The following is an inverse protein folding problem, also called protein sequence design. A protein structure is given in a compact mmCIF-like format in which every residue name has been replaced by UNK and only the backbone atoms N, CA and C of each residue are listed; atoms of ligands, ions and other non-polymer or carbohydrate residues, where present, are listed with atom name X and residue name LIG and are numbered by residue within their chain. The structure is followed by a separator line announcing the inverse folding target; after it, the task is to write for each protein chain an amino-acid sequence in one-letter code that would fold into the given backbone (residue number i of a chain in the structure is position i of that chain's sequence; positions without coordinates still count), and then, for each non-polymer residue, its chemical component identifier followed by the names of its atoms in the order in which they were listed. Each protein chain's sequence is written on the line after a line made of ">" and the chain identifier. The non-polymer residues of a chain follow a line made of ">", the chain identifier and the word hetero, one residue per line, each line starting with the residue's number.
data_IF_473605134922
#
_entry.id   IF_473605134922
#
_cell.length_a   1.000
_cell.length_b   1.000
_cell.length_c   1.000
_cell.angle_alpha   90.00
_cell.angle_beta   90.00
_cell.angle_gamma   90.00
#
_symmetry.space_group_name_H-M   'P 1'
#
loop_
_entity.id
_entity.type
_entity.pdbx_description
1 polymer ?
#
# COMPACT_ATOMS: atom_id res chain seq x y z
N UNK A 1 4.56 -45.40 -13.13
CA UNK A 1 4.31 -44.14 -12.95
C UNK A 1 3.18 -43.87 -12.09
N UNK A 2 3.25 -44.54 -11.03
CA UNK A 2 1.87 -43.93 -9.46
C UNK A 2 1.76 -43.54 -8.20
N UNK A 3 3.77 -43.66 -8.11
CA UNK A 3 4.05 -43.49 -6.85
C UNK A 3 4.61 -41.85 -6.14
N UNK A 4 4.55 -41.29 -7.48
CA UNK A 4 5.50 -39.80 -6.76
C UNK A 4 4.28 -38.91 -6.95
N UNK A 5 3.09 -39.15 -7.14
CA UNK A 5 1.89 -37.69 -6.73
C UNK A 5 1.85 -38.25 -5.17
N UNK A 6 1.88 -38.69 -4.72
CA UNK A 6 1.80 -39.35 -3.13
C UNK A 6 3.09 -38.30 -2.26
N UNK A 7 3.70 -38.18 -2.97
CA UNK A 7 5.18 -37.35 -1.76
C UNK A 7 4.67 -35.75 -2.05
N UNK A 8 4.45 -34.74 -3.00
CA UNK A 8 3.99 -33.84 -3.01
C UNK A 8 2.91 -33.26 -2.48
N UNK A 9 1.66 -34.18 -2.01
CA UNK A 9 0.91 -33.68 -1.51
C UNK A 9 1.26 -33.66 -0.07
N UNK A 10 1.93 -34.92 0.29
CA UNK A 10 1.99 -34.79 1.82
C UNK A 10 3.15 -33.88 2.52
N UNK A 11 3.93 -33.20 1.83
CA UNK A 11 4.55 -31.90 1.66
C UNK A 11 3.92 -30.98 1.81
N UNK A 12 3.19 -30.91 1.08
CA UNK A 12 2.56 -29.82 1.07
C UNK A 12 1.04 -30.08 2.30
N UNK A 13 1.10 -30.65 2.70
CA UNK A 13 -0.58 -31.05 3.94
C UNK A 13 0.80 -30.78 5.19
N UNK A 14 1.75 -30.99 5.18
CA UNK A 14 2.43 -31.17 6.74
C UNK A 14 3.31 -29.64 6.56
N UNK A 15 3.78 -29.16 5.67
CA UNK A 15 4.01 -27.21 5.49
C UNK A 15 2.72 -26.52 5.90
N UNK A 16 1.47 -26.46 5.79
CA UNK A 16 0.13 -25.87 6.39
C UNK A 16 0.17 -26.34 7.20
N UNK A 17 0.38 -27.78 8.11
CA UNK A 17 -0.47 -27.89 9.38
C UNK A 17 0.90 -27.23 10.46
N UNK A 18 2.28 -27.18 9.69
CA UNK A 18 3.40 -26.71 10.69
C UNK A 18 3.27 -25.08 10.89
N UNK A 19 2.52 -24.37 9.52
CA UNK A 19 1.98 -22.87 9.31
C UNK A 19 1.12 -22.66 10.23
N UNK A 20 0.11 -23.29 10.12
CA UNK A 20 -1.41 -23.01 11.27
C UNK A 20 -0.80 -23.83 12.83
N UNK A 21 -0.15 -24.49 13.33
CA UNK A 21 0.74 -24.39 14.44
C UNK A 21 1.56 -23.54 15.04
N UNK A 22 2.08 -22.93 13.96
CA UNK A 22 2.89 -21.91 13.86
C UNK A 22 2.58 -20.45 14.74
N UNK A 23 1.18 -20.34 13.39
CA UNK A 23 -0.09 -19.34 13.95
C UNK A 23 -0.36 -19.34 15.32
N UNK A 24 -0.73 -20.74 15.56
CA UNK A 24 -1.79 -21.15 17.12
C UNK A 24 -0.93 -20.71 18.06
N UNK A 25 0.79 -21.09 17.97
CA UNK A 25 1.77 -21.09 18.94
C UNK A 25 1.22 -19.30 19.66
N UNK A 26 1.94 -17.79 17.91
CA UNK A 26 1.36 -17.32 18.45
C UNK A 26 0.82 -16.65 18.82
N UNK A 27 -0.37 -16.84 18.44
CA UNK A 27 -1.81 -16.19 18.47
C UNK A 27 -1.81 -16.77 20.38
N UNK A 28 -2.06 -17.83 20.55
CA UNK A 28 -1.79 -18.35 22.21
C UNK A 28 -0.70 -17.40 22.94
N UNK A 29 0.53 -17.26 22.26
CA UNK A 29 1.62 -16.17 22.76
C UNK A 29 0.80 -14.75 23.17
N UNK A 30 0.42 -14.37 22.53
CA UNK A 30 -0.24 -12.98 22.16
C UNK A 30 -2.02 -13.33 23.37
N UNK A 31 -2.36 -14.05 23.20
CA UNK A 31 -3.77 -14.22 24.62
C UNK A 31 -3.33 -14.43 25.71
N UNK A 32 -2.56 -15.38 25.53
CA UNK A 32 -1.84 -15.53 27.26
C UNK A 32 -1.36 -14.47 28.19
N UNK A 33 -1.14 -13.16 27.44
CA UNK A 33 -0.64 -12.45 28.21
C UNK A 33 -1.40 -11.50 28.80
N UNK A 34 -2.99 -10.96 28.08
CA UNK A 34 -4.12 -10.60 28.80
C UNK A 34 -4.98 -11.55 28.98
N UNK A 35 -5.32 -12.63 29.05
CA UNK A 35 -6.43 -13.34 29.62
C UNK A 35 -6.63 -13.53 31.24
N UNK A 36 -5.11 -13.18 31.70
CA UNK A 36 -5.34 -12.88 33.20
C UNK A 36 -5.63 -12.13 33.79
N UNK A 37 -5.59 -10.79 32.90
CA UNK A 37 -6.45 -9.45 33.55
C UNK A 37 -7.74 -9.18 32.86
N UNK A 38 -7.96 -10.29 31.65
CA UNK A 38 -9.57 -9.95 31.49
C UNK A 38 -10.71 -10.96 31.31
N UNK A 39 -10.11 -12.02 32.69
CA UNK A 39 -10.93 -12.84 33.24
C UNK A 39 -12.55 -12.25 34.02
N UNK A 40 -11.79 -10.96 34.29
CA UNK A 40 -12.81 -10.44 34.99
C UNK A 40 -13.79 -9.16 34.74
N UNK A 41 -13.98 -9.29 33.26
CA UNK A 41 -15.14 -8.12 32.84
C UNK A 41 -15.87 -8.71 31.55
N UNK A 42 -17.41 -8.88 31.22
CA UNK A 42 -17.75 -9.13 30.72
C UNK A 42 -17.81 -8.68 29.58
N UNK A 43 -17.37 -9.39 28.48
CA UNK A 43 -16.51 -9.54 27.02
C UNK A 43 -16.40 -10.14 25.71
N UNK A 44 -16.75 -11.37 26.24
CA UNK A 44 -16.31 -12.84 25.23
C UNK A 44 -16.98 -12.34 23.54
N UNK A 45 -17.84 -11.71 23.29
CA UNK A 45 -18.69 -12.28 21.89
C UNK A 45 -18.03 -11.68 21.01
N UNK A 46 -17.04 -10.63 21.00
CA UNK A 46 -16.36 -9.97 19.60
C UNK A 46 -15.46 -10.72 19.33
N UNK A 47 -14.29 -11.12 20.14
CA UNK A 47 -12.91 -12.22 19.59
C UNK A 47 -13.50 -13.16 18.81
N UNK A 48 -14.22 -14.05 19.51
CA UNK A 48 -14.60 -15.26 18.83
C UNK A 48 -14.96 -15.02 17.08
N UNK A 49 -15.88 -14.01 16.90
CA UNK A 49 -16.44 -13.76 15.63
C UNK A 49 -14.91 -13.59 14.38
N UNK A 50 -13.85 -12.69 15.31
CA UNK A 50 -12.89 -12.71 14.65
C UNK A 50 -12.00 -13.84 14.11
N UNK A 51 -11.57 -14.85 15.34
CA UNK A 51 -10.85 -15.98 15.04
C UNK A 51 -11.86 -17.23 14.13
N UNK A 52 -13.46 -17.17 14.39
CA UNK A 52 -14.20 -18.13 13.21
C UNK A 52 -13.99 -17.41 12.06
N UNK A 53 -13.97 -16.53 11.46
CA UNK A 53 -13.36 -15.70 10.31
C UNK A 53 -12.82 -15.93 9.69
N UNK A 54 -11.11 -16.16 10.32
CA UNK A 54 -10.01 -15.84 9.82
C UNK A 54 -9.30 -17.86 10.00
N UNK A 55 -10.65 -18.62 10.54
CA UNK A 55 -10.16 -19.93 10.31
C UNK A 55 -11.19 -20.55 9.53
N UNK A 56 -12.02 -20.79 9.34
CA UNK A 56 -12.96 -21.50 8.00
C UNK A 56 -12.75 -20.57 6.71
N UNK A 57 -12.92 -19.32 6.70
CA UNK A 57 -12.34 -18.96 5.11
C UNK A 57 -11.39 -19.86 4.21
N UNK A 58 -10.23 -19.54 5.15
CA UNK A 58 -9.24 -20.74 3.83
C UNK A 58 -9.30 -22.08 4.14
N UNK A 59 -10.06 -22.72 4.94
CA UNK A 59 -10.52 -24.26 4.82
C UNK A 59 -11.74 -24.53 3.13
N UNK A 60 -12.52 -23.42 3.73
CA UNK A 60 -13.72 -23.76 2.93
C UNK A 60 -13.03 -23.20 1.31
N UNK A 61 -11.98 -22.20 0.70
CA UNK A 61 -11.33 -22.05 -0.27
C UNK A 61 -10.43 -22.95 -0.88
N UNK A 62 -9.76 -23.86 0.26
CA UNK A 62 -8.70 -24.84 -0.26
C UNK A 62 -9.73 -25.94 -1.09
N UNK A 63 -11.14 -26.02 -0.48
CA UNK A 63 -12.12 -26.93 -1.11
C UNK A 63 -12.91 -26.14 -2.69
N UNK A 64 -12.56 -25.01 -2.85
CA UNK A 64 -13.20 -24.71 -3.74
C UNK A 64 -12.48 -24.76 -5.13
N UNK A 65 -11.23 -24.95 -5.29
CA UNK A 65 -10.61 -25.54 -6.74
C UNK A 65 -9.49 -23.63 -7.06
N UNK A 66 -9.76 -23.09 -6.03
CA UNK A 66 -8.64 -22.05 -6.11
C UNK A 66 -7.32 -22.63 -6.01
N UNK A 67 -6.93 -22.12 -6.86
CA UNK A 67 -4.78 -22.22 -6.89
C UNK A 67 -4.67 -21.81 -5.22
N UNK A 68 -3.68 -22.87 -4.82
CA UNK A 68 -3.12 -22.45 -3.28
C UNK A 68 -2.37 -21.18 -3.65
N UNK A 69 -1.91 -20.60 -4.66
CA UNK A 69 -1.30 -19.41 -4.16
C UNK A 69 -2.39 -18.15 -4.21
N UNK A 70 -3.50 -18.31 -5.09
CA UNK A 70 -4.21 -16.84 -4.52
C UNK A 70 -4.81 -16.92 -3.48
N UNK A 71 -5.18 -17.76 -2.67
CA UNK A 71 -5.60 -17.80 -1.03
C UNK A 71 -4.41 -17.95 -0.01
N UNK A 72 -3.07 -18.00 -0.92
CA UNK A 72 -1.90 -17.76 0.38
C UNK A 72 -1.74 -16.36 0.43
N UNK A 73 -1.80 -15.66 -1.25
CA UNK A 73 -2.03 -14.03 -1.08
C UNK A 73 -2.92 -13.47 -0.33
N UNK A 74 -3.82 -14.04 -0.49
CA UNK A 74 -5.08 -12.95 0.32
C UNK A 74 -5.33 -13.63 1.64
N UNK A 75 -4.74 -14.35 2.55
CA UNK A 75 -3.89 -14.57 3.72
C UNK A 75 -3.10 -14.03 3.94
N UNK A 76 -1.62 -13.89 3.23
CA UNK A 76 -0.75 -12.76 3.43
C UNK A 76 -1.22 -11.44 3.58
N UNK A 77 -2.00 -11.10 2.40
CA UNK A 77 -3.16 -9.51 2.74
C UNK A 77 -3.26 -9.48 3.82
N UNK A 78 -4.53 -10.33 4.08
CA UNK A 78 -5.34 -10.35 5.38
C UNK A 78 -4.57 -9.97 6.74
N UNK A 79 -3.32 -10.92 6.91
CA UNK A 79 -2.45 -11.00 7.56
C UNK A 79 -2.16 -9.53 8.30
N UNK A 80 -1.27 -8.78 6.74
CA UNK A 80 -0.46 -7.87 6.70
C UNK A 80 -1.25 -6.36 7.03
N UNK A 81 -3.02 -6.44 7.01
CA UNK A 81 -4.08 -5.86 7.25
C UNK A 81 -4.02 -5.94 8.94
N UNK A 82 -3.82 -7.12 9.30
CA UNK A 82 -4.44 -7.53 11.17
C UNK A 82 -3.02 -7.26 11.56
N UNK A 83 -1.68 -7.42 11.01
CA UNK A 83 -0.80 -6.70 11.73
C UNK A 83 -0.34 -4.98 11.79
N UNK A 84 -1.33 -4.51 11.04
CA UNK A 84 -1.61 -3.01 10.64
C UNK A 84 -2.57 -2.70 11.65
N UNK A 85 -3.44 -3.33 11.87
CA UNK A 85 -4.74 -3.03 13.05
C UNK A 85 -4.20 -2.92 14.09
N UNK A 86 -3.24 -4.38 14.20
CA UNK A 86 -2.81 -4.46 15.89
C UNK A 86 -1.32 -3.48 16.36
N UNK A 87 -0.38 -3.42 15.48
CA UNK A 87 0.37 -1.66 15.44
C UNK A 87 -0.41 -0.69 15.98
N UNK A 88 -1.88 -0.28 15.28
CA UNK A 88 -2.23 0.77 15.54
C UNK A 88 -2.68 0.51 17.14
N UNK A 89 -3.08 -0.59 17.43
CA UNK A 89 -3.66 -0.74 18.87
C UNK A 89 -2.81 -0.54 19.82
N UNK A 90 -1.54 -1.05 19.66
CA UNK A 90 -0.65 -0.87 20.64
C UNK A 90 -0.30 0.62 20.67
N UNK A 91 0.23 1.43 19.48
CA UNK A 91 0.47 2.85 19.66
C UNK A 91 -1.03 3.47 20.33
N UNK A 92 -1.91 3.53 20.44
CA UNK A 92 -2.96 4.00 21.23
C UNK A 92 -2.85 3.95 22.98
N UNK A 93 -2.06 2.68 23.27
CA UNK A 93 -2.02 2.24 24.57
C UNK A 93 -0.98 2.51 25.57
N UNK A 94 -0.04 2.86 24.27
CA UNK A 94 1.62 3.30 24.90
C UNK A 94 1.99 4.40 25.12
N UNK A 95 1.03 5.34 25.61
CA UNK A 95 1.37 7.38 26.28
C UNK A 95 1.68 7.50 26.96
N UNK A 96 3.17 7.16 26.84
CA UNK A 96 3.89 8.40 27.84
C UNK A 96 3.49 9.58 27.79
N UNK A 97 3.56 10.43 29.10
CA UNK A 97 3.54 11.52 28.98
C UNK A 97 4.66 12.44 29.06
N UNK A 98 5.06 12.82 27.81
CA UNK A 98 6.12 13.54 27.35
C UNK A 98 5.60 14.96 27.30
N UNK A 99 6.18 16.09 27.73
CA UNK A 99 5.36 17.10 28.16
C UNK A 99 5.48 18.24 26.65
N UNK A 100 4.44 17.79 25.69
CA UNK A 100 4.78 18.81 24.45
C UNK A 100 4.82 20.16 24.30
N UNK A 101 5.95 20.58 23.52
CA UNK A 101 5.81 21.97 22.83
C UNK A 101 5.20 21.53 21.42
N UNK A 102 4.51 22.32 21.34
CA UNK A 102 2.82 22.06 20.32
C UNK A 102 3.38 21.75 19.14
N UNK A 103 2.82 21.14 18.55
CA UNK A 103 3.67 20.47 17.02
C UNK A 103 2.31 21.38 16.15
N UNK A 104 2.91 21.18 14.55
CA UNK A 104 2.22 21.85 13.74
C UNK A 104 1.41 21.65 12.94
N UNK A 105 0.18 22.47 13.36
CA UNK A 105 -1.53 22.42 13.08
C UNK A 105 -1.47 22.06 11.77
N UNK A 106 -2.39 20.56 11.83
CA UNK A 106 -2.54 19.72 10.31
C UNK A 106 -3.52 20.91 9.60
N UNK A 107 -3.99 21.87 9.74
CA UNK A 107 -4.52 22.91 8.93
C UNK A 107 -3.69 24.00 8.29
N UNK A 108 -2.42 24.10 9.31
CA UNK A 108 -1.40 24.67 8.44
C UNK A 108 -0.34 23.88 7.70
N UNK A 109 -0.03 23.06 8.12
CA UNK A 109 0.48 21.44 6.82
C UNK A 109 -0.03 21.28 5.84
N UNK A 110 -1.41 21.67 5.55
CA UNK A 110 -2.33 21.70 4.49
C UNK A 110 -2.29 22.70 3.81
N UNK A 111 -2.12 24.06 4.59
CA UNK A 111 -2.03 25.13 3.24
C UNK A 111 -0.76 25.16 2.90
N UNK A 112 0.22 24.73 3.62
CA UNK A 112 1.89 24.81 3.21
C UNK A 112 2.05 23.97 2.39
N UNK A 113 1.33 22.67 1.96
CA UNK A 113 1.45 21.67 0.96
C UNK A 113 0.63 22.18 0.18
N UNK A 114 -0.56 22.55 -0.32
CA UNK A 114 -1.08 23.75 -1.22
C UNK A 114 -0.55 24.83 -1.50
N UNK A 115 0.76 25.61 -1.11
CA UNK A 115 1.34 26.65 -1.46
C UNK A 115 2.78 25.95 -2.56
N UNK A 116 2.67 24.65 -2.10
CA UNK A 116 3.91 24.32 -3.16
C UNK A 116 3.39 23.04 -3.90
N UNK A 117 2.25 23.16 -3.97
CA UNK A 117 0.99 21.98 -5.39
C UNK A 117 0.75 20.97 -5.20
N UNK A 118 0.57 20.54 -3.98
CA UNK A 118 -0.39 19.36 -3.61
C UNK A 118 -1.74 19.55 -2.76
N UNK A 119 -2.49 19.23 -3.56
CA UNK A 119 -4.34 19.30 -3.32
C UNK A 119 -4.38 17.99 -3.07
N UNK A 120 -5.49 18.38 -1.86
CA UNK A 120 -6.12 17.12 -1.45
C UNK A 120 -7.43 17.70 -2.99
N UNK A 121 -8.09 16.68 -3.18
CA UNK A 121 -9.27 16.70 -3.90
C UNK A 121 -10.33 17.67 -3.69
N UNK A 122 -11.20 18.69 -4.01
CA UNK A 122 -12.05 19.53 -3.99
C UNK A 122 -13.75 18.51 -3.09
N UNK A 123 -13.50 17.01 -3.69
CA UNK A 123 -14.61 15.98 -3.52
C UNK A 123 -14.55 15.12 -2.02
N UNK A 124 -13.20 15.42 -1.80
CA UNK A 124 -12.72 14.74 -0.50
C UNK A 124 -12.75 15.62 0.97
N UNK A 125 -13.43 15.06 1.78
CA UNK A 125 -13.20 15.63 3.29
C UNK A 125 -11.62 14.86 3.74
N UNK A 126 -10.86 16.24 4.18
CA UNK A 126 -9.97 15.70 4.93
C UNK A 126 -9.86 14.42 6.02
N UNK A 127 -10.90 14.59 6.55
CA UNK A 127 -11.03 14.12 7.70
C UNK A 127 -11.80 12.25 7.36
N UNK A 128 -12.20 12.40 6.04
CA UNK A 128 -12.03 10.76 5.05
C UNK A 128 -10.89 10.39 5.55
N UNK A 129 -9.61 10.75 5.21
CA UNK A 129 -8.16 10.32 4.78
C UNK A 129 -7.49 9.97 6.08
N UNK A 130 -7.91 10.07 7.05
CA UNK A 130 -7.83 9.94 8.54
C UNK A 130 -7.52 8.59 9.30
N UNK A 131 -5.88 8.26 8.95
CA UNK A 131 -5.66 6.78 9.20
C UNK A 131 -5.18 6.50 10.98
N UNK A 132 -5.07 7.70 11.37
CA UNK A 132 -4.58 7.70 12.75
C UNK A 132 -4.95 8.69 13.78
N UNK A 133 -4.85 9.00 14.84
CA UNK A 133 -5.08 9.82 15.81
C UNK A 133 -4.68 11.53 15.29
N UNK A 134 -5.65 12.65 15.27
CA UNK A 134 -5.16 14.17 15.09
C UNK A 134 -3.40 14.08 15.87
N UNK A 135 -3.52 14.06 16.54
CA UNK A 135 -2.07 14.21 17.67
C UNK A 135 -0.69 13.55 16.95
N UNK A 136 -0.84 12.53 16.41
CA UNK A 136 -0.05 12.06 15.40
C UNK A 136 0.77 12.84 14.55
N UNK A 137 -0.47 13.55 13.74
CA UNK A 137 0.12 14.50 13.04
C UNK A 137 0.33 15.24 13.01
N UNK A 138 0.33 15.98 14.36
CA UNK A 138 0.96 17.39 14.81
C UNK A 138 2.58 16.87 15.29
N UNK A 139 3.15 15.86 15.57
CA UNK A 139 4.04 15.43 16.25
C UNK A 139 4.84 14.50 14.88
N UNK A 140 4.50 14.66 14.31
CA UNK A 140 5.25 13.73 12.69
C UNK A 140 4.76 14.42 11.52
N UNK A 141 4.74 16.10 11.41
CA UNK A 141 4.23 16.69 10.45
C UNK A 141 4.86 16.31 8.94
N UNK A 142 3.68 16.45 8.34
CA UNK A 142 3.68 16.62 6.63
C UNK A 142 4.00 14.49 6.28
N UNK A 143 4.66 13.97 6.89
CA UNK A 143 4.76 12.10 6.57
C UNK A 143 3.41 11.73 6.73
N UNK A 144 2.75 11.74 7.89
CA UNK A 144 1.89 10.93 8.11
C UNK A 144 0.14 11.11 7.16
N UNK A 145 0.67 12.90 6.68
CA UNK A 145 -0.71 13.40 6.13
C UNK A 145 -0.57 13.44 4.88
N UNK A 146 0.84 13.73 3.96
CA UNK A 146 1.53 12.78 2.71
C UNK A 146 1.45 11.34 2.63
N UNK A 147 1.15 10.40 3.64
CA UNK A 147 0.67 9.14 3.59
C UNK A 147 -1.05 8.68 3.21
N UNK A 148 -1.51 9.51 4.01
CA UNK A 148 -3.05 9.27 4.30
C UNK A 148 -3.59 10.22 2.90
N UNK A 149 -2.98 11.55 2.28
CA UNK A 149 -3.41 11.79 1.00
C UNK A 149 -2.97 10.79 -0.06
N UNK A 150 -2.14 10.23 -0.14
CA UNK A 150 -1.62 9.37 -1.26
C UNK A 150 -2.26 8.13 -1.12
N UNK A 151 -2.68 7.54 0.12
CA UNK A 151 -3.52 6.27 0.18
C UNK A 151 -4.76 6.38 -0.26
N UNK A 152 -5.57 5.04 -0.69
CA UNK A 152 -6.70 5.17 -1.23
C UNK A 152 -7.95 5.06 0.16
N UNK A 153 -8.90 5.79 -0.54
CA UNK A 153 -10.37 6.28 0.42
C UNK A 153 -11.17 4.87 -0.36
N UNK A 154 -11.78 4.20 0.70
CA UNK A 154 -13.16 3.64 0.68
C UNK A 154 -14.06 4.62 0.34
N UNK A 155 -15.14 4.87 -0.44
CA UNK A 155 -15.74 5.64 -1.23
C UNK A 155 -17.06 4.65 -0.48
N UNK A 156 -18.64 5.10 -0.20
CA UNK A 156 -19.76 4.42 0.05
C UNK A 156 -20.48 3.33 -0.77
N UNK A 157 -19.42 3.41 -2.04
CA UNK A 157 -19.75 2.51 -2.64
C UNK A 157 -19.18 1.71 -2.94
N UNK A 158 -18.21 1.17 -2.17
CA UNK A 158 -17.22 0.17 -1.79
C UNK A 158 -16.30 0.93 -3.49
N UNK A 159 -16.05 1.63 -3.64
CA UNK A 159 -15.04 1.80 -4.72
C UNK A 159 -13.49 2.11 -4.09
N UNK A 160 -12.60 2.45 -4.39
CA UNK A 160 -11.36 3.11 -4.04
C UNK A 160 -11.12 4.21 -4.76
N UNK A 161 -10.55 5.51 -4.20
CA UNK A 161 -10.65 7.10 -4.77
C UNK A 161 -8.99 7.47 -3.87
N UNK A 162 -8.54 7.82 -4.70
CA UNK A 162 -7.30 8.77 -4.44
C UNK A 162 -7.33 10.38 -4.28
N UNK A 163 -7.17 10.67 -2.83
CA UNK A 163 -7.68 11.58 -1.92
C UNK A 163 -6.81 13.10 -2.47
N UNK A 164 -5.84 12.98 -3.21
CA UNK A 164 -4.65 13.63 -4.69
C UNK A 164 -4.44 12.94 -5.66
N UNK A 165 -4.13 13.90 -6.57
CA UNK A 165 -3.69 13.20 -7.81
C UNK A 165 -2.09 13.88 -7.61
N UNK A 166 -1.59 14.62 -6.89
CA UNK A 166 -0.31 15.00 -6.65
C UNK A 166 0.35 13.90 -5.57
N UNK A 167 -0.14 13.32 -5.00
CA UNK A 167 0.54 12.02 -3.89
C UNK A 167 -0.14 10.85 -3.81
N UNK A 168 0.87 9.82 -3.97
CA UNK A 168 0.52 8.29 -3.82
C UNK A 168 1.17 7.39 -2.94
N UNK A 169 0.48 6.45 -2.46
CA UNK A 169 1.53 5.96 -1.47
C UNK A 169 0.42 4.48 -1.61
N UNK A 170 1.47 3.47 -1.99
CA UNK A 170 1.49 1.84 -1.92
C UNK A 170 2.32 0.97 -1.82
N UNK A 171 1.80 -0.11 -1.36
CA UNK A 171 2.58 -1.34 -0.82
C UNK A 171 3.20 -1.61 -2.38
N UNK A 172 4.94 -1.56 -2.40
CA UNK A 172 5.50 -2.02 -3.24
C UNK A 172 5.37 -3.54 -3.52
N UNK A 173 5.38 -4.32 -2.74
CA UNK A 173 4.69 -6.03 -2.71
C UNK A 173 3.34 -5.56 -3.34
N UNK A 174 3.31 -5.64 -4.51
CA UNK A 174 2.27 -5.83 -5.18
C UNK A 174 1.71 -6.43 -6.82
N UNK A 175 2.88 -6.98 -7.27
CA UNK A 175 2.90 -7.83 -8.24
C UNK A 175 3.38 -9.21 -8.49
N UNK A 176 2.23 -9.69 -8.87
CA UNK A 176 1.42 -11.36 -8.86
C UNK A 176 1.02 -11.98 -10.20
N UNK A 177 0.72 -11.25 -10.76
CA UNK A 177 -0.02 -11.68 -11.91
C UNK A 177 0.06 -10.53 -13.44
N UNK A 178 -0.43 -10.95 -14.55
CA UNK A 178 -0.79 -10.06 -15.48
C UNK A 178 -2.53 -8.83 -14.77
N UNK A 179 -2.06 -7.52 -14.75
CA UNK A 179 -3.34 -6.55 -14.61
C UNK A 179 -2.92 -5.81 -13.35
N UNK A 180 -1.56 -6.01 -12.59
CA UNK A 180 -1.52 -5.19 -11.61
C UNK A 180 -0.08 -4.06 -12.04
N UNK A 181 0.44 -4.20 -13.09
CA UNK A 181 1.31 -3.08 -13.41
C UNK A 181 0.09 -2.22 -13.95
N UNK A 182 -0.79 -2.59 -14.34
CA UNK A 182 -2.12 -1.86 -15.14
C UNK A 182 -2.78 -1.02 -14.16
N UNK A 183 -3.05 -1.55 -12.84
CA UNK A 183 -3.22 -0.74 -11.96
C UNK A 183 -2.45 0.26 -11.40
N UNK A 184 -1.06 0.49 -11.03
CA UNK A 184 -0.01 1.50 -11.15
C UNK A 184 -0.18 1.96 -12.16
N UNK A 185 -0.32 1.83 -13.57
CA UNK A 185 0.01 2.81 -14.66
C UNK A 185 -1.18 3.26 -14.77
N UNK A 186 -2.48 2.72 -14.38
CA UNK A 186 -3.78 3.85 -14.16
C UNK A 186 -3.93 4.89 -13.38
N UNK A 187 -2.86 4.42 -11.61
CA UNK A 187 -2.44 5.49 -11.30
C UNK A 187 -1.84 6.60 -11.51
N UNK A 188 -0.85 6.33 -12.15
CA UNK A 188 -0.20 6.85 -12.65
C UNK A 188 -0.76 8.10 -13.92
N UNK A 189 -1.74 7.48 -14.50
CA UNK A 189 -2.52 8.41 -15.64
C UNK A 189 -3.05 9.54 -14.72
N UNK A 190 -3.84 8.88 -13.71
CA UNK A 190 -4.73 10.13 -12.78
C UNK A 190 -3.98 11.40 -12.25
N UNK A 191 -2.72 10.71 -11.94
CA UNK A 191 -1.17 11.93 -11.72
C UNK A 191 -1.16 12.66 -12.51
N UNK A 192 -0.98 12.32 -13.91
CA UNK A 192 -0.28 12.44 -14.42
C UNK A 192 -1.17 13.62 -16.08
N UNK A 193 -2.98 13.02 -15.46
CA UNK A 193 -3.76 13.60 -16.92
C UNK A 193 -3.77 14.71 -17.48
N UNK A 194 -3.31 16.18 -16.52
CA UNK A 194 -3.55 17.17 -16.83
C UNK A 194 -2.20 17.55 -17.89
N UNK A 195 -1.62 16.25 -18.05
CA UNK A 195 0.01 16.92 -18.52
C UNK A 195 0.31 16.32 -20.45
N UNK A 196 -0.86 14.51 -19.78
CA UNK A 196 -0.44 13.95 -20.85
C UNK A 196 -1.69 13.03 -20.90
N UNK A 197 -2.05 12.78 -22.51
CA UNK A 197 -3.02 11.54 -22.74
C UNK A 197 -2.46 10.38 -22.28
N UNK A 198 -3.14 9.20 -21.47
CA UNK A 198 -2.34 7.55 -21.99
C UNK A 198 -3.74 6.60 -21.93
N UNK A 199 -3.66 6.06 -23.32
CA UNK A 199 -4.45 4.93 -23.15
C UNK A 199 -4.17 3.61 -24.17
N UNK A 200 -5.01 2.82 -24.07
CA UNK A 200 -4.39 1.60 -24.53
C UNK A 200 -3.15 0.69 -23.75
N UNK A 201 -3.42 0.85 -22.01
CA UNK A 201 -2.74 0.38 -20.95
C UNK A 201 -2.38 -0.97 -21.19
N UNK A 202 -1.14 -2.04 -21.33
CA UNK A 202 -1.34 -3.52 -20.60
C UNK A 202 -0.41 -3.61 -20.48
N UNK A 203 -0.35 -4.80 -19.61
CA UNK A 203 0.86 -4.91 -18.80
C UNK A 203 1.15 -6.96 -19.56
N UNK A 204 2.40 -7.57 -19.21
CA UNK A 204 2.60 -8.98 -19.36
C UNK A 204 3.43 -9.02 -18.08
N UNK A 205 3.37 -9.98 -17.05
CA UNK A 205 4.09 -10.12 -16.05
C UNK A 205 3.88 -12.10 -15.98
N UNK A 206 5.29 -12.12 -15.93
CA UNK A 206 5.72 -13.86 -15.68
C UNK A 206 6.78 -13.84 -15.03
N UNK A 207 6.86 -13.64 -13.95
CA UNK A 207 7.35 -13.94 -12.62
C UNK A 207 8.29 -15.55 -12.03
N UNK A 208 7.94 -16.23 -13.39
CA UNK A 208 8.33 -17.96 -13.35
C UNK A 208 9.60 -17.70 -14.66
N UNK A 209 9.57 -16.98 -15.37
CA UNK A 209 10.05 -16.63 -16.78
C UNK A 209 11.01 -15.19 -16.18
N UNK A 210 10.80 -14.76 -15.05
CA UNK A 210 11.77 -13.00 -14.54
C UNK A 210 11.11 -11.90 -16.05
N UNK A 211 9.95 -12.37 -16.30
CA UNK A 211 9.48 -11.55 -17.29
C UNK A 211 8.27 -10.22 -17.29
N UNK A 212 8.56 -9.28 -17.34
CA UNK A 212 7.66 -8.29 -17.32
C UNK A 212 7.95 -7.11 -18.52
N UNK A 213 6.62 -7.04 -18.85
CA UNK A 213 6.67 -5.30 -19.91
C UNK A 213 5.45 -4.66 -19.66
N UNK A 214 5.73 -3.36 -19.79
CA UNK A 214 4.30 -2.47 -20.17
C UNK A 214 4.22 -2.10 -21.46
N UNK A 215 3.13 -1.58 -21.86
CA UNK A 215 2.89 -1.25 -22.80
C UNK A 215 1.78 0.08 -23.05
N UNK A 216 1.76 1.19 -23.40
CA UNK A 216 0.25 2.19 -23.62
C UNK A 216 0.51 3.52 -24.67
N UNK A 217 0.08 3.90 -24.99
CA UNK A 217 -0.20 5.21 -26.04
C UNK A 217 0.06 6.60 -25.16
N UNK A 218 1.03 7.34 -25.51
CA UNK A 218 0.98 8.93 -24.56
C UNK A 218 0.67 9.71 -26.16
N UNK A 219 -0.02 10.15 -26.41
CA UNK A 219 -0.50 11.79 -27.01
C UNK A 219 -0.28 11.44 -28.62
N UNK A 220 -0.94 9.73 -28.76
CA UNK A 220 -1.16 8.73 -29.90
C UNK A 220 0.10 8.41 -30.21
N UNK A 221 1.63 8.48 -29.26
CA UNK A 221 2.59 7.60 -29.54
C UNK A 221 2.73 5.99 -28.90
N UNK A 222 3.34 5.31 -29.28
CA UNK A 222 2.89 3.90 -28.70
C UNK A 222 4.20 4.00 -27.72
N UNK A 223 4.00 3.42 -26.72
CA UNK A 223 5.49 2.97 -26.02
C UNK A 223 5.59 1.23 -25.66
N UNK A 224 6.39 0.63 -25.27
CA UNK A 224 6.65 -0.72 -24.93
C UNK A 224 8.37 -0.28 -24.01
N UNK A 225 7.89 -1.16 -22.62
CA UNK A 225 9.06 -0.79 -21.72
C UNK A 225 9.50 -2.74 -21.10
N UNK A 226 10.83 -3.06 -21.56
CA UNK A 226 10.15 -4.05 -20.22
C UNK A 226 11.14 -3.69 -18.71
N UNK A 227 10.76 -4.47 -17.95
CA UNK A 227 10.92 -3.89 -16.38
C UNK A 227 11.50 -4.97 -15.63
N UNK A 228 11.84 -4.66 -14.73
CA UNK A 228 13.02 -5.59 -13.71
C UNK A 228 12.00 -6.44 -12.87
N UNK A 229 12.00 -7.68 -12.67
CA UNK A 229 11.33 -8.72 -12.12
C UNK A 229 12.05 -9.03 -11.07
N UNK A 230 11.63 -8.58 -9.83
CA UNK A 230 12.33 -9.05 -7.81
C UNK A 230 11.01 -9.32 -7.28
N UNK A 231 10.28 -10.54 -7.84
CA UNK A 231 10.02 -11.41 -6.45
C UNK A 231 8.69 -10.65 -7.08
N UNK A 232 7.96 -10.06 -5.70
CA UNK A 232 6.65 -9.22 -5.78
C UNK A 232 6.82 -7.92 -5.65
N UNK A 233 7.99 -7.21 -5.75
CA UNK A 233 7.85 -5.81 -5.87
C UNK A 233 7.87 -5.59 -7.24
N UNK A 234 7.10 -4.14 -7.11
CA UNK A 234 6.70 -3.11 -8.52
C UNK A 234 8.00 -2.29 -8.59
N UNK A 235 8.65 -2.47 -10.01
CA UNK A 235 9.70 -2.08 -10.58
C UNK A 235 9.47 -0.16 -10.47
N UNK A 236 10.46 0.53 -9.68
CA UNK A 236 10.05 1.86 -9.67
C UNK A 236 11.03 2.65 -11.05
N UNK A 237 10.99 1.98 -12.11
CA UNK A 237 11.94 2.80 -13.27
C UNK A 237 10.09 3.41 -13.92
N UNK A 238 9.32 2.39 -13.67
CA UNK A 238 8.01 3.34 -14.21
C UNK A 238 7.84 4.62 -13.90
N UNK A 239 8.23 5.10 -12.99
CA UNK A 239 8.30 6.90 -12.91
C UNK A 239 9.60 7.03 -13.22
N UNK A 240 10.38 6.43 -13.93
CA UNK A 240 11.42 7.68 -14.50
C UNK A 240 10.77 7.60 -15.84
N UNK A 241 10.22 6.42 -16.63
CA UNK A 241 9.40 6.39 -17.53
C UNK A 241 8.51 7.91 -17.68
N UNK A 242 7.61 8.12 -16.97
CA UNK A 242 6.76 9.23 -16.87
C UNK A 242 7.57 10.68 -16.60
N UNK A 243 8.46 10.34 -15.65
CA UNK A 243 8.83 11.53 -15.47
C UNK A 243 9.38 11.89 -16.94
N UNK A 244 10.33 11.13 -17.92
CA UNK A 244 10.85 11.58 -18.73
C UNK A 244 9.77 11.82 -19.93
N UNK A 245 8.80 11.24 -20.02
CA UNK A 245 7.94 11.47 -20.92
C UNK A 245 7.24 12.87 -20.62
N UNK A 246 6.72 12.94 -19.44
CA UNK A 246 6.30 14.47 -19.15
C UNK A 246 7.70 15.34 -19.49
N UNK A 247 9.03 15.34 -19.83
CA UNK A 247 9.66 16.62 -19.94
C UNK A 247 9.86 16.50 -21.48
N UNK A 248 9.40 15.21 -22.27
CA UNK A 248 9.87 14.75 -23.60
C UNK A 248 8.45 16.09 -23.99
N UNK A 249 7.46 16.55 -23.38
CA UNK A 249 6.26 17.01 -23.47
C UNK A 249 6.12 17.90 -23.15
N UNK A 250 7.14 18.62 -22.46
CA UNK A 250 7.22 20.25 -21.99
C UNK A 250 6.75 20.14 -20.33
N UNK A 251 6.57 19.67 -19.56
CA UNK A 251 5.86 19.78 -18.68
C UNK A 251 7.16 20.31 -17.74
N UNK A 252 6.74 20.56 -16.43
CA UNK A 252 7.60 21.02 -15.53
C UNK A 252 7.71 20.13 -14.20
N UNK A 253 6.84 19.16 -14.11
CA UNK A 253 6.21 18.24 -13.17
C UNK A 253 7.40 17.24 -13.34
N UNK A 254 7.61 16.85 -11.92
CA UNK A 254 8.50 15.58 -11.95
C UNK A 254 8.23 14.53 -10.83
N UNK A 255 8.30 13.48 -10.97
CA UNK A 255 7.90 12.24 -9.94
C UNK A 255 9.47 12.39 -9.03
N UNK A 256 8.74 12.39 -7.67
CA UNK A 256 10.02 11.98 -6.09
C UNK A 256 9.34 11.17 -5.54
N UNK A 257 10.01 10.30 -4.82
CA UNK A 257 9.56 9.15 -4.04
C UNK A 257 10.66 8.78 -2.86
N UNK A 258 9.74 8.28 -1.76
CA UNK A 258 10.43 7.66 -0.52
C UNK A 258 10.69 6.55 -0.27
N UNK A 259 11.22 5.63 -0.34
CA UNK A 259 11.01 4.35 0.44
C UNK A 259 11.28 4.49 1.67
N UNK A 260 9.74 3.72 2.40
CA UNK A 260 9.05 3.99 3.72
C UNK A 260 9.30 2.37 4.03
N UNK A 261 10.17 1.08 3.15
CA UNK A 261 10.45 0.04 3.51
C UNK A 261 9.74 -1.02 2.81
N UNK A 262 8.01 -0.86 3.12
CA UNK A 262 7.20 -1.74 2.04
C UNK A 262 6.33 -0.72 1.70
N UNK A 263 6.31 0.50 1.96
CA UNK A 263 5.23 1.24 1.47
C UNK A 263 6.25 2.30 0.63
N UNK A 264 5.68 2.44 -0.42
CA UNK A 264 6.42 3.49 -1.46
C UNK A 264 5.43 4.53 -1.07
N UNK A 265 6.39 6.00 -0.92
CA UNK A 265 5.40 7.48 -0.82
C UNK A 265 6.17 8.37 -2.32
N UNK A 266 4.86 8.38 -3.15
CA UNK A 266 5.44 9.40 -4.52
C UNK A 266 4.61 10.57 -4.19
N UNK A 267 5.70 11.49 -4.64
CA UNK A 267 5.25 12.97 -5.19
C UNK A 267 5.47 13.40 -6.44
N UNK A 268 4.29 14.05 -7.46
CA UNK A 268 4.35 14.71 -8.57
C UNK A 268 4.31 15.61 -8.38
N UNK A 269 5.48 16.68 -8.92
CA UNK A 269 5.26 18.27 -8.13
C UNK A 269 6.42 19.06 -9.37
N UNK A 270 6.02 20.16 -9.32
CA UNK A 270 6.84 21.35 -10.43
C UNK A 270 8.75 20.98 -10.14
N UNK A 271 9.05 20.78 -11.30
CA UNK A 271 10.45 20.71 -10.42
C UNK A 271 11.35 21.77 -9.28
N UNK A 272 10.65 23.27 -10.19
CA UNK A 272 11.38 23.72 -8.86
C UNK A 272 11.14 24.18 -7.85
N UNK A 273 10.04 23.36 -7.23
CA UNK A 273 9.18 23.55 -6.01
C UNK A 273 9.77 22.01 -5.19
N UNK A 274 10.80 21.47 -5.87
CA UNK A 274 11.10 20.35 -5.33
C UNK A 274 12.44 20.99 -3.81
N UNK A 275 12.32 22.10 -4.08
CA UNK A 275 13.26 22.28 -3.07
C UNK A 275 12.49 22.90 -1.69
N UNK A 276 11.34 23.22 -1.91
CA UNK A 276 10.10 23.32 -0.88
C UNK A 276 9.89 22.08 -0.21
N UNK A 277 9.25 21.05 -1.28
CA UNK A 277 8.58 19.66 -0.58
C UNK A 277 10.23 19.48 0.31
N UNK A 278 11.42 19.44 0.07
CA UNK A 278 12.93 19.10 0.75
C UNK A 278 13.01 19.71 2.35
N UNK A 279 12.17 20.98 2.23
CA UNK A 279 12.35 21.86 3.55
C UNK A 279 11.03 21.41 4.59
N UNK A 280 10.15 21.02 4.21
CA UNK A 280 8.88 20.07 4.80
C UNK A 280 9.63 18.49 5.16
N UNK A 281 10.03 17.89 4.39
CA UNK A 281 10.22 16.48 4.62
C UNK A 281 11.68 16.14 4.00
N UNK A 282 12.67 15.70 4.20
CA UNK A 282 14.31 15.61 3.55
C UNK A 282 14.29 14.09 3.53
N UNK A 283 13.11 13.11 2.92
CA UNK A 283 13.06 12.22 2.51
C UNK A 283 13.14 11.44 1.01
N UNK A 284 12.72 12.54 0.40
CA UNK A 284 12.25 12.18 -1.38
C UNK A 284 13.85 12.70 -1.81
N UNK A 285 13.78 11.15 -2.67
CA UNK A 285 14.58 11.03 -3.65
C UNK A 285 13.72 11.23 -5.28
N UNK A 286 14.69 12.45 -5.77
CA UNK A 286 14.38 12.84 -6.95
C UNK A 286 14.43 12.05 -8.17
N UNK A 287 13.38 11.33 -8.98
CA UNK A 287 13.58 10.68 -10.34
C UNK A 287 14.07 11.52 -11.14
N UNK A 288 15.45 11.13 -12.03
CA UNK A 288 16.10 11.87 -13.21
C UNK A 288 14.93 12.48 -14.25
#
# INVERSE_FOLDING_TARGET
>A
MKRQLTYDSFMKWNLIISISIGVLFIAKSYFSGDIQTAMDSEGVTEASGVITVLFLIPIILVFSGASCCAIFFLLLRLMRLIIKAIRFKHNSESGEAHTYHGGLPIHEQLKTLRSIGIHLKQDIQLEDCFQDEHRAYESRPYLLLLKDLGSEIESEDGTFISASNNVWCFDRECIEDHGDYIRLLERIRDMVQSELSIEHIADYVDLEKDEANISFIVNGVAHNYELRVNKDWADLQILAIFTRLLAEHGSKKRFCFSDLGNDVLVVLIDRERFGDLRKLLDIFIPIG
#
